data_IF_896011749449
#
_entry.id   IF_896011749449
#
_cell.length_a   1.000
_cell.length_b   1.000
_cell.length_c   1.000
_cell.angle_alpha   90.00
_cell.angle_beta   90.00
_cell.angle_gamma   90.00
#
_symmetry.space_group_name_H-M   'P 1'
#
loop_
_entity.id
_entity.type
_entity.pdbx_description
1 polymer ?
#
# COMPACT_ATOMS: atom_id res chain seq x y z
N UNK A 1 36.05 -28.42 -8.98
CA UNK A 1 36.33 -27.37 -8.44
C UNK A 1 35.49 -26.14 -8.41
N UNK A 2 34.93 -25.74 -9.42
CA UNK A 2 33.83 -24.81 -9.41
C UNK A 2 32.28 -24.63 -9.26
N UNK A 3 31.54 -26.30 -8.95
CA UNK A 3 30.23 -26.32 -8.95
C UNK A 3 30.58 -26.65 -7.09
N UNK A 4 30.99 -27.15 -6.62
CA UNK A 4 30.95 -26.97 -5.44
C UNK A 4 30.53 -25.27 -4.48
N UNK A 5 31.35 -24.54 -5.05
CA UNK A 5 31.39 -23.00 -4.28
C UNK A 5 30.14 -22.44 -5.05
N UNK A 6 29.56 -22.82 -6.10
CA UNK A 6 28.37 -22.07 -6.53
C UNK A 6 26.86 -22.90 -5.83
N UNK A 7 26.94 -24.19 -5.12
CA UNK A 7 25.99 -24.92 -4.24
C UNK A 7 26.04 -24.38 -3.25
N UNK A 8 27.49 -23.98 -2.38
CA UNK A 8 27.47 -23.29 -1.31
C UNK A 8 26.76 -21.35 -0.80
N UNK A 9 27.50 -21.43 -2.27
CA UNK A 9 26.85 -19.41 -2.46
C UNK A 9 24.95 -19.55 -2.54
N UNK A 10 24.99 -20.66 -3.00
CA UNK A 10 23.23 -21.11 -3.44
C UNK A 10 22.12 -21.03 -2.05
N UNK A 11 22.78 -21.69 -1.60
CA UNK A 11 21.94 -21.81 0.00
C UNK A 11 21.97 -20.92 1.05
N UNK A 12 23.10 -19.44 0.80
CA UNK A 12 22.87 -18.14 1.85
C UNK A 12 21.90 -17.52 1.41
N UNK A 13 20.96 -17.54 -0.11
CA UNK A 13 20.24 -16.83 -0.10
C UNK A 13 18.53 -16.67 0.20
N UNK A 14 18.42 -17.67 0.86
CA UNK A 14 16.95 -18.02 1.74
C UNK A 14 17.37 -16.67 3.14
N UNK A 15 16.72 -15.52 2.50
CA UNK A 15 15.99 -14.23 3.39
C UNK A 15 15.26 -14.86 3.65
N UNK A 16 14.55 -14.42 5.12
CA UNK A 16 13.31 -14.58 5.49
C UNK A 16 12.47 -14.24 4.22
N UNK A 17 11.49 -14.48 3.61
CA UNK A 17 10.64 -13.54 2.67
C UNK A 17 9.67 -13.42 4.16
N UNK A 18 9.25 -11.71 3.78
CA UNK A 18 8.71 -10.92 4.75
C UNK A 18 6.76 -11.33 4.07
N UNK A 19 6.38 -12.09 5.44
CA UNK A 19 5.07 -11.93 5.19
C UNK A 19 4.67 -10.98 4.46
N UNK A 20 3.69 -11.25 3.11
CA UNK A 20 2.69 -11.21 2.17
C UNK A 20 1.40 -10.17 3.01
N UNK A 21 1.97 -8.80 4.04
CA UNK A 21 1.25 -8.38 4.53
C UNK A 21 -0.61 -8.06 3.81
N UNK A 22 -0.62 -7.98 2.14
CA UNK A 22 -2.05 -7.52 1.46
C UNK A 22 -2.74 -8.67 2.00
N UNK A 23 -2.16 -10.10 1.87
CA UNK A 23 -3.00 -11.16 2.26
C UNK A 23 -3.62 -11.68 3.78
N UNK A 24 -2.70 -10.86 4.76
CA UNK A 24 -3.43 -11.11 5.65
C UNK A 24 -4.37 -9.77 6.07
N UNK A 25 -4.32 -8.71 5.41
CA UNK A 25 -5.37 -7.64 5.62
C UNK A 25 -6.74 -8.42 4.73
N UNK A 26 -6.85 -9.20 3.61
CA UNK A 26 -7.54 -9.50 2.88
C UNK A 26 -8.24 -10.57 3.07
N UNK A 27 -7.44 -11.69 3.75
CA UNK A 27 -8.15 -12.71 4.78
C UNK A 27 -9.39 -12.27 6.04
N UNK A 28 -8.93 -11.22 5.92
CA UNK A 28 -10.65 -10.42 7.32
C UNK A 28 -11.57 -9.54 6.69
N UNK A 29 -11.43 -8.97 5.50
CA UNK A 29 -12.55 -8.43 5.28
C UNK A 29 -13.75 -8.59 4.77
N UNK A 30 -14.40 -8.37 5.76
CA UNK A 30 -16.09 -8.05 5.45
C UNK A 30 -16.62 -7.42 4.08
N UNK A 31 -17.85 -8.41 3.76
CA UNK A 31 -18.68 -8.12 1.93
C UNK A 31 -18.76 -6.70 2.42
N UNK A 32 -18.90 -5.99 3.20
CA UNK A 32 -19.57 -4.29 2.77
C UNK A 32 -18.19 -3.53 2.84
N UNK A 33 -17.05 -3.87 3.67
CA UNK A 33 -15.74 -3.38 3.37
C UNK A 33 -15.17 -3.45 2.25
N UNK A 34 -15.32 -4.64 1.42
CA UNK A 34 -14.94 -4.80 0.35
C UNK A 34 -15.63 -4.05 -0.92
N UNK A 35 -17.14 -3.68 -0.48
CA UNK A 35 -17.93 -2.90 -1.70
C UNK A 35 -18.07 -1.95 -1.48
N UNK A 36 -17.53 -1.12 -0.18
CA UNK A 36 -17.27 0.44 -0.03
C UNK A 36 -15.76 0.51 -0.38
N UNK A 37 -14.65 -0.09 -0.59
CA UNK A 37 -13.31 -0.18 -1.45
C UNK A 37 -13.81 0.02 -2.85
N UNK A 38 -14.61 -0.40 -3.51
CA UNK A 38 -15.06 -1.02 -4.90
C UNK A 38 -15.91 0.73 -4.98
N UNK A 39 -16.29 1.34 -4.33
CA UNK A 39 -17.07 2.14 -4.61
C UNK A 39 -15.91 3.41 -4.45
N UNK A 40 -15.36 3.71 -3.32
CA UNK A 40 -14.49 4.38 -3.57
C UNK A 40 -12.99 4.60 -4.61
N UNK A 41 -12.78 3.48 -5.34
CA UNK A 41 -12.13 2.93 -6.32
C UNK A 41 -12.83 3.77 -7.26
N UNK A 42 -14.06 3.75 -7.64
CA UNK A 42 -14.40 3.85 -8.86
C UNK A 42 -15.00 5.23 -8.60
N UNK A 43 -15.58 6.09 -7.67
CA UNK A 43 -15.56 7.03 -7.33
C UNK A 43 -14.44 8.32 -7.60
N UNK A 44 -13.28 7.55 -7.38
CA UNK A 44 -12.07 8.35 -7.56
C UNK A 44 -11.22 8.28 -9.02
N UNK A 45 -12.03 8.02 -10.02
CA UNK A 45 -11.36 8.03 -11.33
C UNK A 45 -11.40 8.90 -12.07
N UNK A 46 -10.61 9.37 -13.02
CA UNK A 46 -11.27 10.50 -14.01
C UNK A 46 -12.25 10.16 -14.59
N UNK A 47 -12.13 9.04 -15.38
CA UNK A 47 -13.33 8.38 -16.22
C UNK A 47 -14.72 8.66 -15.75
N UNK A 48 -14.92 8.37 -13.99
CA UNK A 48 -16.17 8.39 -13.75
C UNK A 48 -16.70 10.24 -13.65
N UNK A 49 -15.41 10.93 -13.15
CA UNK A 49 -15.94 12.48 -13.45
C UNK A 49 -16.12 12.50 -14.38
N UNK A 50 -15.59 12.49 -15.20
CA UNK A 50 -15.97 12.84 -17.05
C UNK A 50 -17.41 12.40 -17.44
N UNK A 51 -17.66 11.28 -17.08
CA UNK A 51 -18.57 10.71 -17.63
C UNK A 51 -20.02 10.95 -16.42
N UNK A 52 -19.70 11.03 -15.11
CA UNK A 52 -20.54 11.75 -14.45
C UNK A 52 -21.21 13.18 -14.80
N UNK A 53 -20.09 13.96 -15.34
CA UNK A 53 -20.51 15.48 -15.35
C UNK A 53 -21.01 15.86 -16.93
N UNK A 54 -21.35 14.85 -17.93
CA UNK A 54 -21.68 14.60 -19.08
C UNK A 54 -23.43 14.38 -18.32
N UNK A 55 -23.78 13.26 -18.00
CA UNK A 55 -24.99 12.67 -17.55
C UNK A 55 -25.73 14.00 -16.92
N UNK A 56 -24.66 14.77 -16.28
CA UNK A 56 -25.25 16.00 -15.25
C UNK A 56 -25.69 16.94 -16.48
N UNK A 57 -25.10 17.57 -17.44
CA UNK A 57 -25.09 18.26 -18.55
C UNK A 57 -26.15 17.55 -19.57
N UNK A 58 -26.13 16.63 -19.63
CA UNK A 58 -27.62 15.56 -20.44
C UNK A 58 -28.64 15.46 -19.83
N UNK A 59 -28.77 15.67 -18.34
CA UNK A 59 -29.83 15.68 -17.49
C UNK A 59 -30.67 17.17 -17.89
N UNK A 60 -30.02 18.15 -17.42
CA UNK A 60 -30.34 19.65 -17.47
C UNK A 60 -30.87 19.81 -18.85
N UNK A 61 -29.54 19.34 -20.67
CA UNK A 61 -30.43 20.13 -21.04
C UNK A 61 -31.67 18.61 -21.55
N UNK A 62 -31.66 17.92 -21.64
CA UNK A 62 -32.84 17.11 -21.23
C UNK A 62 -34.25 17.85 -20.61
N UNK A 63 -33.96 18.37 -19.85
CA UNK A 63 -35.30 19.11 -18.73
C UNK A 63 -35.47 20.07 -19.71
N UNK A 64 -34.22 21.06 -20.02
CA UNK A 64 -34.65 21.84 -20.38
C UNK A 64 -35.05 22.62 -21.47
N UNK A 65 -34.26 21.69 -22.49
CA UNK A 65 -34.52 21.99 -24.22
C UNK A 65 -35.79 21.01 -24.74
N UNK A 66 -36.00 19.65 -24.22
CA UNK A 66 -36.52 18.88 -24.59
C UNK A 66 -37.83 18.42 -24.03
N UNK A 67 -38.00 18.70 -22.72
CA UNK A 67 -39.12 19.35 -21.85
C UNK A 67 -39.75 19.93 -21.25
N UNK A 68 -39.63 21.31 -22.00
CA UNK A 68 -39.79 22.98 -21.74
C UNK A 68 -41.14 22.68 -21.73
N UNK A 69 -42.13 22.10 -21.78
CA UNK A 69 -43.83 22.67 -21.75
C UNK A 69 -44.15 21.46 -20.16
N UNK A 70 -43.47 20.27 -20.28
CA UNK A 70 -43.43 19.18 -18.86
C UNK A 70 -42.36 18.69 -18.33
N UNK A 71 -41.07 19.73 -17.65
CA UNK A 71 -39.97 19.55 -17.33
C UNK A 71 -40.51 18.89 -16.13
N UNK A 72 -39.69 17.58 -16.07
CA UNK A 72 -40.09 16.71 -14.71
C UNK A 72 -38.72 17.25 -13.78
N UNK A 73 -38.01 17.79 -13.88
CA UNK A 73 -37.41 19.16 -13.19
C UNK A 73 -36.57 20.21 -13.57
N UNK A 74 -37.70 21.46 -13.21
CA UNK A 74 -38.05 22.65 -14.39
C UNK A 74 -36.26 23.26 -12.91
N UNK A 75 -35.89 24.09 -14.20
CA UNK A 75 -34.71 24.93 -13.15
C UNK A 75 -35.52 25.67 -11.88
N UNK A 76 -34.60 25.15 -10.56
CA UNK A 76 -33.74 25.39 -10.21
C UNK A 76 -33.01 23.79 -10.27
N UNK A 77 -33.52 22.96 -10.67
CA UNK A 77 -33.14 21.34 -10.68
C UNK A 77 -33.43 21.21 -9.11
N UNK A 78 -34.36 20.77 -8.75
CA UNK A 78 -34.25 21.03 -6.99
C UNK A 78 -34.13 19.20 -6.93
N UNK A 79 -34.60 18.38 -8.02
CA UNK A 79 -34.54 16.42 -7.59
C UNK A 79 -33.62 16.35 -8.07
N UNK A 80 -32.34 16.59 -8.71
CA UNK A 80 -31.14 16.67 -8.94
C UNK A 80 -30.05 17.31 -7.82
N UNK A 81 -30.74 18.24 -7.67
CA UNK A 81 -29.74 18.96 -6.66
C UNK A 81 -30.10 17.88 -4.87
N UNK A 82 -31.13 17.19 -4.86
CA UNK A 82 -31.80 16.13 -3.61
C UNK A 82 -30.35 15.37 -3.73
N UNK A 83 -30.28 14.58 -4.71
CA UNK A 83 -30.02 13.39 -5.15
C UNK A 83 -28.59 13.82 -5.70
N UNK A 84 -27.90 14.57 -5.74
CA UNK A 84 -26.40 15.36 -5.17
C UNK A 84 -25.68 15.16 -3.89
N UNK A 85 -26.79 15.77 -3.48
CA UNK A 85 -26.49 16.13 -1.66
C UNK A 85 -26.74 14.73 -1.16
N UNK A 86 -27.62 13.94 -1.09
CA UNK A 86 -27.45 12.52 -0.83
C UNK A 86 -26.46 11.58 -1.03
N UNK A 87 -26.39 11.32 -2.19
CA UNK A 87 -24.60 10.96 -2.79
C UNK A 87 -23.09 11.39 -2.16
N UNK A 88 -23.03 12.89 -2.19
CA UNK A 88 -22.18 13.59 -1.29
C UNK A 88 -22.25 13.06 0.34
N UNK A 89 -23.39 13.62 0.75
CA UNK A 89 -23.41 12.51 2.39
C UNK A 89 -23.12 11.12 2.74
N UNK A 90 -23.70 10.13 1.78
CA UNK A 90 -23.22 8.96 2.13
C UNK A 90 -21.46 8.88 1.61
N UNK A 91 -20.97 9.28 0.60
CA UNK A 91 -19.39 9.29 0.28
C UNK A 91 -18.86 10.35 1.40
N UNK A 92 -18.93 10.81 2.28
CA UNK A 92 -17.71 11.21 3.06
C UNK A 92 -17.44 9.64 4.36
N UNK A 93 -18.49 9.41 4.73
CA UNK A 93 -17.96 8.15 5.70
C UNK A 93 -17.46 7.34 5.01
N UNK A 94 -17.56 6.60 3.30
CA UNK A 94 -17.13 5.98 2.63
C UNK A 94 -16.01 5.48 2.78
N UNK A 95 -15.55 7.26 1.96
CA UNK A 95 -13.99 7.80 1.99
C UNK A 95 -13.49 7.63 3.46
N UNK A 96 -13.87 7.98 4.50
CA UNK A 96 -13.71 8.28 6.11
C UNK A 96 -12.63 6.41 6.23
N UNK A 97 -13.82 5.39 5.86
CA UNK A 97 -13.72 4.40 6.35
C UNK A 97 -12.32 4.12 5.67
N UNK A 98 -12.59 3.87 4.24
CA UNK A 98 -11.53 3.72 2.95
C UNK A 98 -10.02 3.95 3.45
N UNK A 99 -10.06 5.54 4.58
CA UNK A 99 -8.92 6.25 4.61
C UNK A 99 -8.49 5.31 6.02
N UNK A 100 -9.41 5.10 6.84
CA UNK A 100 -9.35 4.72 8.46
C UNK A 100 -8.34 3.35 7.80
N UNK A 101 -8.76 2.50 6.98
CA UNK A 101 -8.32 1.21 7.04
C UNK A 101 -7.01 0.95 6.20
N UNK A 102 -6.70 2.06 5.56
CA UNK A 102 -5.36 2.39 4.80
C UNK A 102 -4.46 2.92 5.49
N UNK A 103 -4.61 3.59 6.06
CA UNK A 103 -3.99 4.35 7.63
C UNK A 103 -3.64 3.32 8.43
N UNK A 104 -5.25 2.14 9.31
CA UNK A 104 -4.20 1.47 10.12
C UNK A 104 -3.10 0.19 9.39
N UNK A 105 -3.18 -0.41 7.82
CA UNK A 105 -1.99 -0.75 6.69
C UNK A 105 -1.31 -0.17 6.87
N UNK A 106 -1.12 1.10 6.57
CA UNK A 106 0.63 2.05 6.55
C UNK A 106 1.24 1.97 7.98
N UNK A 107 0.35 2.08 8.89
CA UNK A 107 0.82 1.87 10.48
C UNK A 107 1.35 0.55 10.54
N UNK A 108 1.15 -0.46 10.06
CA UNK A 108 1.43 -1.81 10.53
C UNK A 108 2.81 -2.18 9.44
N UNK A 109 2.68 -1.48 8.66
CA UNK A 109 3.93 -1.87 7.32
C UNK A 109 5.24 -0.76 8.31
N UNK A 110 4.76 0.35 8.27
CA UNK A 110 5.73 1.46 9.16
C UNK A 110 6.31 0.46 9.95
N UNK A 111 5.99 -0.26 11.29
CA UNK A 111 6.43 -1.01 12.06
C UNK A 111 7.16 -2.44 11.88
N UNK A 112 6.75 -2.50 10.77
CA UNK A 112 7.44 -4.20 10.26
C UNK A 112 8.72 -3.98 9.60
N UNK A 113 9.02 -2.57 9.51
CA UNK A 113 9.82 -2.04 8.41
C UNK A 113 10.85 -1.71 9.75
N UNK A 114 10.41 -0.83 10.80
CA UNK A 114 11.26 -0.44 11.48
C UNK A 114 12.06 -1.67 12.50
N UNK A 115 10.85 -2.64 12.81
CA UNK A 115 11.84 -3.98 13.09
C UNK A 115 12.70 -4.33 11.90
N UNK A 116 12.34 -4.51 10.90
CA UNK A 116 13.17 -5.19 10.43
C UNK A 116 14.90 -4.54 10.19
N UNK A 117 14.53 -3.09 10.11
CA UNK A 117 15.65 -2.11 10.00
C UNK A 117 16.53 -2.31 11.40
N UNK A 118 15.95 -2.16 12.96
CA UNK A 118 16.80 -2.65 13.98
C UNK A 118 17.31 -3.90 14.11
N UNK A 119 16.82 -5.44 13.28
CA UNK A 119 17.23 -6.75 13.30
C UNK A 119 18.41 -6.64 12.26
N UNK A 120 18.34 -5.59 11.07
CA UNK A 120 19.42 -5.95 10.16
C UNK A 120 20.60 -5.03 10.70
N UNK A 121 20.72 -3.85 11.85
CA UNK A 121 21.43 -3.14 12.30
C UNK A 121 21.88 -3.87 13.14
N UNK A 122 21.10 -4.95 13.97
CA UNK A 122 21.75 -5.64 15.06
C UNK A 122 22.73 -6.82 14.31
N UNK A 123 22.44 -7.61 13.12
CA UNK A 123 23.05 -8.46 12.52
C UNK A 123 24.27 -7.50 11.96
N UNK A 124 23.97 -6.44 11.38
CA UNK A 124 25.69 -5.84 11.02
C UNK A 124 26.65 -5.62 11.88
N UNK A 125 26.04 -5.13 13.12
CA UNK A 125 26.71 -4.96 14.44
C UNK A 125 27.67 -6.03 14.86
N UNK A 126 26.92 -6.97 14.62
CA UNK A 126 27.41 -8.77 15.15
C UNK A 126 28.42 -9.57 14.64
N UNK A 127 28.17 -8.98 12.57
CA UNK A 127 29.82 -8.51 11.53
C UNK A 127 30.41 -8.39 11.86
N UNK A 128 30.48 -7.05 12.53
CA UNK A 128 31.74 -6.06 12.62
C UNK A 128 32.24 -6.58 13.86
N UNK A 129 31.53 -7.61 14.80
CA UNK A 129 32.36 -7.86 15.95
C UNK A 129 33.50 -9.64 15.57
N UNK A 130 32.70 -9.69 14.74
CA UNK A 130 33.39 -11.01 14.23
C UNK A 130 34.64 -10.97 12.83
N UNK A 131 34.41 -9.49 12.30
CA UNK A 131 35.26 -9.49 11.69
C UNK A 131 36.33 -8.87 12.05
N UNK A 132 36.42 -7.67 13.91
CA UNK A 132 37.12 -7.50 14.24
C UNK A 132 37.99 -8.58 15.19
N UNK A 133 37.17 -9.68 15.09
CA UNK A 133 37.76 -11.03 16.01
C UNK A 133 38.61 -11.59 14.49
N UNK A 134 38.72 -12.14 13.57
CA UNK A 134 39.05 -12.48 12.58
C UNK A 134 40.04 -11.28 12.44
N UNK A 135 40.58 -10.22 12.30
CA UNK A 135 41.60 -9.48 12.34
C UNK A 135 42.18 -9.68 13.35
N UNK A 136 42.06 -9.75 14.62
CA UNK A 136 42.93 -9.75 16.14
C UNK A 136 43.57 -11.37 15.64
N UNK A 137 43.12 -12.27 15.39
CA UNK A 137 43.21 -13.66 15.04
C UNK A 137 44.32 -14.16 14.12
N UNK A 138 44.44 -13.06 12.74
CA UNK A 138 45.39 -13.15 12.01
C UNK A 138 46.32 -12.30 12.41
N UNK A 139 45.72 -11.17 13.37
CA UNK A 139 47.79 -10.31 13.94
C UNK A 139 48.47 -11.16 14.34
N UNK A 140 47.99 -11.83 15.31
CA UNK A 140 48.76 -12.64 16.13
C UNK A 140 49.66 -13.83 15.89
N UNK A 141 48.81 -15.04 14.78
CA UNK A 141 49.47 -15.45 13.52
C UNK A 141 50.88 -14.85 12.93
N UNK A 142 49.86 -14.13 12.28
CA UNK A 142 51.51 -12.91 11.39
C UNK A 142 52.84 -12.61 12.21
N UNK A 143 52.48 -12.61 13.62
CA UNK A 143 53.59 -12.10 15.21
C UNK A 143 54.07 -13.56 15.32
N UNK A 144 53.52 -14.80 15.21
CA UNK A 144 53.97 -15.80 15.86
C UNK A 144 55.17 -16.26 14.09
N UNK A 145 54.36 -16.07 13.22
CA UNK A 145 55.41 -16.64 11.90
C UNK A 145 56.69 -15.87 12.05
N UNK A 146 56.72 -14.17 12.23
CA UNK A 146 57.58 -13.45 12.29
C UNK A 146 58.93 -13.83 13.71
N UNK A 147 58.39 -14.02 14.43
CA UNK A 147 59.25 -14.60 15.56
C UNK A 147 59.55 -16.04 15.63
N UNK A 148 59.93 -16.91 15.06
CA UNK A 148 60.41 -18.38 14.17
C UNK A 148 61.25 -18.53 13.63
N UNK A 149 61.72 -17.10 12.72
CA UNK A 149 62.30 -16.97 11.51
C UNK A 149 64.25 -16.22 12.39
#
# INVERSE_FOLDING_TARGET
MNAAIRFLVGSLRRGPQAPDLNRLFDDGQTYGERLADRVAAIGGSWRFIIGFSLFLVAWALLNTLVLARHAFDPFPFIFLNLMLSMLAALQAPIIMMSQNRQAAKDRLEARLDYETNLRSEAQIASLHDKIDLLLAMAGERGDMAGAAD
#
